data_IF_564569261091
#
_entry.id   IF_564569261091
#
_cell.length_a   1.000
_cell.length_b   1.000
_cell.length_c   1.000
_cell.angle_alpha   90.00
_cell.angle_beta   90.00
_cell.angle_gamma   90.00
#
_symmetry.space_group_name_H-M   'P 1'
#
loop_
_entity.id
_entity.type
_entity.pdbx_description
1 polymer ?
#
# COMPACT_ATOMS: atom_id res chain seq x y z
N UNK A 1 2.00 -19.71 23.39
CA UNK A 1 2.50 -18.14 22.85
C UNK A 1 3.17 -17.89 21.70
N UNK A 2 1.82 -16.90 21.11
CA UNK A 2 1.73 -16.75 19.61
C UNK A 2 3.15 -15.23 19.63
N UNK A 3 4.16 -15.92 18.89
CA UNK A 3 5.36 -14.95 18.43
C UNK A 3 4.55 -13.58 17.36
N UNK A 4 3.73 -12.69 17.88
CA UNK A 4 3.49 -11.81 16.98
C UNK A 4 4.67 -11.59 16.17
N UNK A 5 4.98 -11.75 14.83
CA UNK A 5 6.33 -11.39 13.81
C UNK A 5 5.48 -10.64 12.65
N UNK A 6 6.24 -8.95 13.33
CA UNK A 6 6.19 -8.38 12.30
C UNK A 6 6.43 -8.82 10.92
N UNK A 7 5.86 -7.93 9.63
CA UNK A 7 6.77 -8.49 8.33
C UNK A 7 6.76 -6.83 7.94
N UNK A 8 7.36 -6.49 7.13
CA UNK A 8 8.21 -5.34 6.70
C UNK A 8 7.16 -5.58 5.53
N UNK A 9 6.83 -4.32 4.96
CA UNK A 9 5.73 -4.26 4.04
C UNK A 9 6.89 -2.77 3.23
N UNK A 10 6.88 -3.33 2.06
CA UNK A 10 7.14 -2.09 1.25
C UNK A 10 5.83 -1.31 0.63
N UNK A 11 5.77 -0.42 0.46
CA UNK A 11 4.34 0.60 0.07
C UNK A 11 4.65 1.76 -1.15
N UNK A 12 4.43 1.49 -2.23
CA UNK A 12 4.51 2.45 -3.03
C UNK A 12 3.34 3.09 -3.33
N UNK A 13 2.82 4.34 -3.60
CA UNK A 13 1.90 4.99 -4.17
C UNK A 13 1.98 5.75 -5.28
N UNK A 14 1.25 5.82 -6.07
CA UNK A 14 0.94 6.28 -7.44
C UNK A 14 0.17 7.83 -7.66
N UNK A 15 0.26 9.09 -8.05
CA UNK A 15 -0.27 9.83 -7.78
C UNK A 15 -1.18 10.57 -9.12
N UNK A 16 -0.02 9.87 -10.29
CA UNK A 16 -0.24 10.52 -11.57
C UNK A 16 -1.79 9.90 -12.32
N UNK A 17 -2.73 9.86 -13.33
CA UNK A 17 -3.64 9.24 -13.53
C UNK A 17 -2.92 8.66 -14.80
N UNK A 18 -1.88 8.64 -15.11
CA UNK A 18 -1.13 7.97 -16.10
C UNK A 18 0.06 7.39 -16.13
N UNK A 19 -0.67 5.47 -15.69
CA UNK A 19 -0.08 4.72 -15.40
C UNK A 19 1.12 4.16 -16.33
N UNK A 20 1.52 4.47 -17.73
CA UNK A 20 2.00 3.80 -18.35
C UNK A 20 3.76 3.76 -18.32
N UNK A 21 4.24 4.43 -17.34
CA UNK A 21 5.44 3.84 -17.05
C UNK A 21 6.09 5.03 -15.99
N UNK A 22 5.24 5.34 -14.54
CA UNK A 22 5.48 6.42 -14.12
C UNK A 22 6.34 5.54 -12.62
N UNK A 23 7.47 6.24 -12.13
CA UNK A 23 8.27 5.43 -10.64
C UNK A 23 7.20 5.87 -9.98
N UNK A 24 7.02 5.19 -8.75
CA UNK A 24 6.79 5.14 -7.44
C UNK A 24 6.76 6.87 -7.11
N UNK A 25 5.77 7.48 -6.71
CA UNK A 25 6.27 9.32 -6.39
C UNK A 25 6.55 8.61 -4.95
N UNK A 26 6.28 7.85 -3.62
CA UNK A 26 6.64 7.43 -2.71
C UNK A 26 6.87 6.51 -2.44
N UNK A 27 7.83 5.74 -2.09
CA UNK A 27 8.21 4.45 -1.99
C UNK A 27 8.74 4.23 -0.10
N UNK A 28 7.94 3.44 1.00
CA UNK A 28 8.46 3.35 2.22
C UNK A 28 8.36 1.92 2.76
N UNK A 29 9.52 1.61 3.80
CA UNK A 29 9.05 0.48 4.46
C UNK A 29 8.54 1.01 5.43
N UNK A 30 7.61 0.06 6.07
CA UNK A 30 6.77 -0.05 7.28
C UNK A 30 6.39 -1.17 7.73
N UNK A 31 6.52 -1.12 9.28
CA UNK A 31 6.54 -2.31 10.14
C UNK A 31 5.12 -2.32 10.49
N UNK A 32 3.84 -2.97 9.54
CA UNK A 32 2.76 -3.15 10.54
C UNK A 32 2.29 -4.18 10.80
N UNK A 33 1.09 -4.26 11.75
CA UNK A 33 0.18 -5.14 11.77
C UNK A 33 -0.87 -5.79 11.11
N UNK A 34 -1.11 -4.63 9.62
CA UNK A 34 -1.93 -5.01 8.46
C UNK A 34 -1.60 -3.72 7.28
N UNK A 35 -2.09 -4.01 6.20
CA UNK A 35 -1.85 -3.49 4.87
C UNK A 35 -2.36 -2.05 5.38
N UNK A 36 -3.86 -2.26 5.62
CA UNK A 36 -4.12 -0.56 5.40
C UNK A 36 -3.66 0.54 6.36
N UNK A 37 -3.25 -0.47 7.61
CA UNK A 37 -2.48 0.76 8.12
C UNK A 37 -1.13 1.07 8.05
N UNK A 38 0.09 0.28 6.95
CA UNK A 38 1.15 0.87 6.77
C UNK A 38 0.74 1.99 5.55
N UNK A 39 -0.23 1.35 4.68
CA UNK A 39 -0.76 2.68 3.30
C UNK A 39 -1.41 3.71 4.43
N UNK A 40 -2.31 3.86 5.05
CA UNK A 40 -3.03 4.81 5.59
C UNK A 40 -1.75 5.97 6.36
N UNK A 41 -0.59 5.45 6.60
CA UNK A 41 0.26 5.87 7.70
C UNK A 41 1.11 6.70 6.58
N UNK A 42 1.56 5.64 5.73
CA UNK A 42 2.35 6.79 4.09
C UNK A 42 1.46 7.71 3.89
N UNK A 43 0.57 7.62 3.44
CA UNK A 43 -0.29 8.64 2.84
C UNK A 43 -0.46 9.78 3.44
N UNK A 44 -0.88 9.43 5.20
CA UNK A 44 -1.13 10.47 6.31
C UNK A 44 0.41 11.56 6.29
N UNK A 45 1.55 11.01 6.29
CA UNK A 45 2.60 11.52 6.32
C UNK A 45 3.37 12.35 5.38
N UNK A 46 3.15 12.08 3.94
CA UNK A 46 3.14 12.50 2.77
C UNK A 46 1.90 13.28 1.88
N UNK A 47 0.93 13.76 2.81
CA UNK A 47 -0.57 14.32 2.98
C UNK A 47 -1.07 14.23 1.52
N UNK A 48 -0.85 13.04 1.10
CA UNK A 48 -1.59 12.12 0.02
C UNK A 48 -3.08 12.55 0.10
N UNK A 49 -3.95 13.56 -0.18
CA UNK A 49 -5.67 13.36 0.14
C UNK A 49 -6.48 13.14 -1.45
N UNK A 50 -5.49 12.26 -2.63
CA UNK A 50 -6.26 12.31 -4.00
C UNK A 50 -6.16 10.62 -3.74
N UNK A 51 -7.07 10.03 -4.69
CA UNK A 51 -7.32 8.55 -5.05
C UNK A 51 -5.86 8.44 -5.86
N UNK A 52 -5.19 7.46 -5.19
CA UNK A 52 -3.86 7.10 -5.51
C UNK A 52 -4.00 5.39 -6.16
N UNK A 53 -3.09 4.79 -6.52
CA UNK A 53 -2.99 3.92 -7.14
C UNK A 53 -2.18 3.35 -5.87
N UNK A 54 -1.49 2.47 -5.27
CA UNK A 54 -1.13 1.59 -3.88
C UNK A 54 -0.31 0.21 -4.55
N UNK A 55 0.55 0.11 -4.72
CA UNK A 55 1.39 -1.10 -4.25
C UNK A 55 2.14 -1.44 -3.37
N UNK A 56 1.39 -3.07 -3.12
CA UNK A 56 2.08 -3.05 -1.46
C UNK A 56 3.08 -4.13 -1.57
N UNK A 57 4.16 -4.84 -1.31
CA UNK A 57 4.70 -5.93 -1.22
C UNK A 57 5.61 -6.19 0.07
N UNK A 58 5.54 -7.52 0.29
CA UNK A 58 5.95 -8.11 1.42
C UNK A 58 7.00 -8.89 1.01
N UNK A 59 7.88 -9.88 1.84
CA UNK A 59 8.68 -11.12 1.21
C UNK A 59 7.86 -12.17 0.91
N UNK A 60 6.58 -12.82 1.13
CA UNK A 60 5.66 -13.58 0.52
C UNK A 60 4.87 -13.10 -0.01
N UNK A 61 4.04 -11.97 -0.48
CA UNK A 61 2.80 -11.20 -1.06
C UNK A 61 2.84 -10.07 -1.83
N UNK A 62 2.36 -9.88 -2.73
CA UNK A 62 2.26 -8.77 -3.44
C UNK A 62 0.91 -8.15 -4.14
N UNK A 63 0.29 -7.05 -4.13
CA UNK A 63 -0.71 -6.55 -3.57
C UNK A 63 -1.04 -5.63 -4.65
N UNK A 64 -2.18 -5.37 -5.70
CA UNK A 64 -2.00 -3.91 -6.23
C UNK A 64 -3.50 -3.30 -5.41
N UNK A 65 -3.58 -2.01 -4.86
CA UNK A 65 -4.53 -1.63 -4.39
C UNK A 65 -4.99 -0.41 -5.14
N UNK A 66 -6.70 -0.26 -6.04
CA UNK A 66 -7.18 0.76 -6.94
C UNK A 66 -8.13 1.83 -6.09
N UNK A 67 -7.62 2.93 -6.52
CA UNK A 67 -8.39 4.24 -6.12
C UNK A 67 -8.52 4.31 -4.46
N UNK A 68 -6.94 4.22 -4.03
CA UNK A 68 -6.95 4.11 -2.77
C UNK A 68 -7.24 5.78 -2.28
N UNK A 69 -8.03 5.79 -0.96
CA UNK A 69 -8.40 6.89 -0.34
C UNK A 69 -8.61 7.07 0.87
N UNK A 70 -7.04 7.92 1.24
CA UNK A 70 -7.08 8.63 2.46
C UNK A 70 -8.48 8.95 3.19
N UNK A 71 -8.85 8.53 4.57
CA UNK A 71 -10.03 8.93 5.43
C UNK A 71 -9.64 8.89 6.69
N UNK A 72 -10.25 9.19 7.75
CA UNK A 72 -9.86 9.80 9.02
C UNK A 72 -10.02 8.29 9.62
N UNK A 73 -10.77 7.34 9.45
CA UNK A 73 -10.25 5.73 9.95
C UNK A 73 -9.76 5.03 9.28
N UNK A 74 -8.86 5.48 8.06
CA UNK A 74 -7.83 4.39 7.79
C UNK A 74 -7.56 4.69 6.05
N UNK A 75 -8.06 3.65 5.03
CA UNK A 75 -8.27 4.00 3.72
C UNK A 75 -9.56 3.04 3.28
N UNK A 76 -9.72 3.28 2.12
CA UNK A 76 -10.58 2.94 1.01
C UNK A 76 -10.06 2.40 -0.29
N UNK A 77 -10.51 1.51 -1.02
CA UNK A 77 -9.93 1.13 -1.76
C UNK A 77 -10.94 0.65 -2.82
N UNK A 78 -10.59 -0.01 -3.58
CA UNK A 78 -11.62 -1.24 -4.91
C UNK A 78 -10.60 -2.54 -4.49
N UNK A 79 -11.75 -3.38 -4.23
CA UNK A 79 -10.84 -4.92 -4.13
C UNK A 79 -9.91 -4.88 -4.93
N UNK A 80 -8.76 -6.09 -3.61
CA UNK A 80 -7.52 -6.28 -4.48
C UNK A 80 -7.16 -7.25 -5.36
N UNK A 81 -6.59 -6.99 -6.45
CA UNK A 81 -6.09 -7.99 -7.21
C UNK A 81 -4.90 -8.47 -6.55
N UNK A 82 -5.17 -9.78 -5.94
CA UNK A 82 -4.14 -10.91 -5.24
C UNK A 82 -3.44 -11.56 -6.51
N UNK A 83 -2.24 -11.40 -6.81
CA UNK A 83 -1.74 -11.55 -7.94
C UNK A 83 -0.42 -12.94 -6.95
N UNK A 84 -0.58 -13.95 -6.86
CA UNK A 84 0.21 -15.03 -6.09
C UNK A 84 1.46 -15.23 -6.64
N UNK A 85 2.67 -14.58 -6.58
CA UNK A 85 3.63 -15.67 -7.00
C UNK A 85 3.86 -17.21 -7.21
N UNK A 86 3.10 -17.46 -7.80
CA UNK A 86 3.67 -18.89 -7.84
C UNK A 86 5.50 -18.61 -8.05
N UNK A 87 6.10 -19.10 -7.38
CA UNK A 87 7.15 -19.73 -7.24
C UNK A 87 7.68 -20.87 -8.23
#
# INVERSE_FOLDING_TARGET
MAILRAQVLQVHVFCSPSLLDVEPDVSTEEMAVSVSGAVSAVMRRYGINLAAEVYVRSQEREMWLHDVILCQSGITYEFPVERSISL
#
